data_IF_753196049160
#
_entry.id   IF_753196049160
#
_cell.length_a   1.000
_cell.length_b   1.000
_cell.length_c   1.000
_cell.angle_alpha   90.00
_cell.angle_beta   90.00
_cell.angle_gamma   90.00
#
_symmetry.space_group_name_H-M   'P 1'
#
loop_
_entity.id
_entity.type
_entity.pdbx_description
1 polymer ?
#
# COMPACT_ATOMS: atom_id res chain seq x y z
N UNK A 1 12.23 14.06 6.09
CA UNK A 1 11.69 12.90 5.92
C UNK A 1 12.11 11.92 7.16
N UNK A 2 11.65 11.59 8.02
CA UNK A 2 11.84 10.72 8.84
C UNK A 2 12.21 9.16 8.68
N UNK A 3 13.21 8.94 9.45
CA UNK A 3 13.67 7.54 9.90
C UNK A 3 12.66 6.70 9.69
N UNK A 4 11.58 6.51 10.74
CA UNK A 4 10.59 5.94 10.57
C UNK A 4 9.21 6.34 9.74
N UNK A 5 9.04 6.74 8.90
CA UNK A 5 8.54 7.06 7.67
C UNK A 5 8.96 5.97 6.59
N UNK A 6 10.52 6.29 6.37
CA UNK A 6 11.08 4.80 5.54
C UNK A 6 10.61 3.87 5.94
N UNK A 7 11.24 3.33 7.10
CA UNK A 7 10.78 1.80 7.56
C UNK A 7 9.18 1.37 7.81
N UNK A 8 8.44 2.57 7.63
CA UNK A 8 7.12 2.09 7.74
C UNK A 8 6.66 1.89 6.15
N UNK A 9 7.35 2.74 5.28
CA UNK A 9 7.18 2.65 4.10
C UNK A 9 7.53 1.12 3.56
N UNK A 10 8.80 0.73 3.58
CA UNK A 10 9.52 -0.44 3.32
C UNK A 10 8.50 -1.76 4.18
N UNK A 11 8.09 -1.58 5.27
CA UNK A 11 6.96 -2.48 5.65
C UNK A 11 5.68 -2.74 4.90
N UNK A 12 5.09 -1.42 4.78
CA UNK A 12 4.09 -1.47 4.13
C UNK A 12 4.27 -2.04 2.74
N UNK A 13 5.01 -1.93 1.73
CA UNK A 13 5.81 -2.68 0.36
C UNK A 13 6.34 -3.97 0.60
N UNK A 14 6.77 -4.62 1.36
CA UNK A 14 7.08 -6.37 1.69
C UNK A 14 5.37 -6.60 1.83
N UNK A 15 4.71 -6.38 2.66
CA UNK A 15 3.29 -6.56 3.14
C UNK A 15 2.35 -6.92 1.99
N UNK A 16 2.80 -5.79 1.07
CA UNK A 16 1.84 -5.84 -0.30
C UNK A 16 2.63 -6.75 -1.28
N UNK A 17 4.15 -6.86 -1.39
CA UNK A 17 4.82 -8.14 -2.32
C UNK A 17 4.47 -9.04 -1.91
N UNK A 18 4.37 -9.55 -0.65
CA UNK A 18 3.34 -10.75 0.13
C UNK A 18 1.93 -11.18 -0.69
N UNK A 19 0.98 -10.17 0.01
CA UNK A 19 0.06 -10.46 -0.41
C UNK A 19 -0.47 -10.66 -2.00
N UNK A 20 0.16 -9.79 -2.80
CA UNK A 20 0.50 -10.41 -4.13
C UNK A 20 0.99 -11.63 -4.61
N UNK A 21 1.82 -12.06 -4.00
CA UNK A 21 2.64 -13.91 -3.81
C UNK A 21 1.44 -14.53 -3.53
N UNK A 22 1.00 -14.35 -2.63
CA UNK A 22 -0.32 -15.09 -2.29
C UNK A 22 -1.47 -15.17 -3.27
N UNK A 23 -1.83 -13.91 -3.47
CA UNK A 23 -3.30 -13.72 -4.57
C UNK A 23 -2.65 -14.40 -5.82
N UNK A 24 -1.13 -14.71 -6.23
CA UNK A 24 -0.63 -15.21 -7.65
C UNK A 24 -1.00 -16.68 -7.21
N UNK A 25 -0.50 -17.25 -6.06
CA UNK A 25 -0.75 -18.77 -5.49
C UNK A 25 -2.09 -19.46 -5.30
N UNK A 26 -3.11 -18.25 -4.71
CA UNK A 26 -4.35 -18.65 -4.72
C UNK A 26 -4.71 -18.92 -6.46
N UNK A 27 -4.10 -18.03 -7.48
CA UNK A 27 -5.10 -17.84 -8.74
C UNK A 27 -4.44 -19.62 -9.39
N UNK A 28 -3.47 -20.04 -9.01
CA UNK A 28 -3.06 -21.53 -9.42
C UNK A 28 -3.40 -22.83 -8.71
N UNK A 29 -3.51 -22.49 -7.42
CA UNK A 29 -4.42 -23.57 -6.91
C UNK A 29 -5.97 -23.86 -7.54
N UNK A 30 -6.23 -24.95 -7.46
CA UNK A 30 -7.38 -25.55 -7.76
C UNK A 30 -8.81 -25.10 -6.42
N UNK A 31 -9.39 -24.20 -6.80
CA UNK A 31 -10.38 -23.99 -5.89
C UNK A 31 -11.42 -24.91 -5.50
N UNK A 32 -11.43 -25.75 -4.70
CA UNK A 32 -13.33 -26.40 -4.42
C UNK A 32 -13.86 -25.30 -4.76
N UNK A 33 -14.31 -24.16 -4.17
CA UNK A 33 -15.40 -23.13 -4.44
C UNK A 33 -14.50 -21.53 -5.20
N UNK A 34 -14.94 -21.76 -6.33
CA UNK A 34 -14.47 -21.09 -7.69
C UNK A 34 -15.07 -19.56 -6.61
N UNK A 35 -16.36 -19.09 -6.03
CA UNK A 35 -16.94 -18.19 -5.99
C UNK A 35 -16.40 -17.69 -4.22
N UNK A 36 -15.72 -18.71 -3.78
CA UNK A 36 -15.00 -17.80 -2.38
C UNK A 36 -13.70 -17.62 -3.06
N UNK A 37 -12.85 -18.14 -4.34
CA UNK A 37 -11.49 -18.14 -4.03
C UNK A 37 -11.96 -16.43 -5.36
N UNK A 38 -12.81 -15.92 -5.98
CA UNK A 38 -13.24 -14.71 -6.85
C UNK A 38 -13.50 -14.09 -5.56
N UNK A 39 -14.10 -13.95 -4.16
CA UNK A 39 -14.69 -12.86 -3.73
C UNK A 39 -13.33 -12.45 -2.71
N UNK A 40 -12.63 -13.50 -2.49
CA UNK A 40 -11.07 -13.42 -2.16
C UNK A 40 -10.53 -12.65 -2.65
N UNK A 41 -9.93 -12.80 -3.65
CA UNK A 41 -9.40 -11.96 -4.84
C UNK A 41 -9.71 -10.60 -5.41
N UNK A 42 -11.45 -10.82 -5.16
CA UNK A 42 -11.32 -9.14 -5.02
C UNK A 42 -11.61 -8.54 -3.61
N UNK A 43 -11.60 -9.11 -2.61
CA UNK A 43 -11.36 -7.97 -1.27
C UNK A 43 -9.91 -8.11 -1.20
N UNK A 44 -8.99 -8.62 -1.95
CA UNK A 44 -7.54 -9.10 -1.45
C UNK A 44 -7.28 -7.27 -2.65
N UNK A 45 -7.32 -7.62 -3.75
CA UNK A 45 -7.44 -6.73 -4.93
C UNK A 45 -7.74 -4.82 -4.47
N UNK A 46 -9.16 -4.81 -3.92
CA UNK A 46 -9.57 -3.98 -2.76
C UNK A 46 -8.51 -3.19 -1.68
N UNK A 47 -7.77 -4.18 -1.08
CA UNK A 47 -6.84 -4.00 0.16
C UNK A 47 -5.44 -3.32 -0.37
N UNK A 48 -5.47 -3.66 -1.60
CA UNK A 48 -3.52 -4.07 -2.24
C UNK A 48 -3.73 -2.72 -2.94
N UNK A 49 -5.13 -1.81 -3.49
CA UNK A 49 -5.31 -0.64 -3.83
C UNK A 49 -5.30 0.51 -2.54
N UNK A 50 -5.91 0.29 -1.50
CA UNK A 50 -5.63 0.95 -0.35
C UNK A 50 -3.89 1.50 0.08
N UNK A 51 -3.14 -0.04 0.15
CA UNK A 51 -1.72 0.09 0.78
C UNK A 51 -1.29 0.65 -0.29
N UNK A 52 -1.04 0.72 -1.70
CA UNK A 52 -0.74 1.22 -2.55
C UNK A 52 -0.92 3.04 -2.73
N UNK A 53 -2.52 3.26 -2.57
CA UNK A 53 -2.66 4.70 -2.01
C UNK A 53 -2.00 5.35 -0.66
N UNK A 54 -2.07 4.62 0.32
CA UNK A 54 -1.35 4.71 1.58
C UNK A 54 0.18 5.12 1.27
N UNK A 55 1.11 4.26 0.38
CA UNK A 55 2.08 4.28 0.00
C UNK A 55 2.76 5.80 -0.71
N UNK A 56 1.56 6.08 -1.23
CA UNK A 56 1.84 7.40 -2.36
C UNK A 56 1.40 8.49 -1.53
N UNK A 57 0.58 8.24 -0.26
CA UNK A 57 0.30 9.58 0.62
C UNK A 57 1.88 9.55 1.06
N UNK A 58 2.03 8.52 1.68
CA UNK A 58 3.53 9.27 2.47
C UNK A 58 5.00 9.39 1.46
N UNK A 59 5.05 8.82 0.50
CA UNK A 59 6.01 9.63 -0.61
C UNK A 59 5.51 11.15 -1.18
N UNK A 60 4.35 11.36 -1.43
CA UNK A 60 3.79 12.57 -1.13
C UNK A 60 4.21 13.46 -0.34
N UNK A 61 3.94 13.00 0.83
CA UNK A 61 4.41 13.95 2.25
C UNK A 61 5.49 14.40 2.50
N UNK A 62 6.43 13.54 2.23
CA UNK A 62 7.45 13.72 2.44
C UNK A 62 8.42 14.18 0.77
N UNK A 63 7.71 14.43 -0.04
CA UNK A 63 8.92 15.11 -1.35
C UNK A 63 7.83 16.53 -1.68
N UNK A 64 6.43 17.09 -0.51
CA UNK A 64 6.02 18.46 -0.21
C UNK A 64 7.27 19.06 1.09
N UNK A 65 8.46 19.47 1.12
CA UNK A 65 9.04 20.25 1.87
C UNK A 65 8.12 21.36 2.45
N UNK A 66 8.10 20.81 3.90
CA UNK A 66 7.30 22.16 4.55
C UNK A 66 7.58 23.37 4.05
N UNK A 67 6.91 23.79 3.31
CA UNK A 67 6.63 25.29 2.67
C UNK A 67 6.04 25.96 3.87
N UNK A 68 5.90 26.09 5.12
CA UNK A 68 5.32 27.19 5.84
C UNK A 68 6.75 27.58 6.85
N UNK A 69 7.12 28.45 5.59
CA UNK A 69 8.27 29.75 6.24
C UNK A 69 8.23 30.52 5.37
N UNK A 70 7.14 31.53 5.63
CA UNK A 70 6.96 33.11 4.93
C UNK A 70 5.46 33.72 4.83
N UNK A 71 4.64 34.06 5.72
CA UNK A 71 3.61 35.22 5.22
C UNK A 71 3.18 35.85 6.20
N UNK A 72 4.09 36.41 7.72
CA UNK A 72 3.69 37.83 8.20
C UNK A 72 4.79 38.40 8.65
N UNK A 73 5.35 39.01 7.74
CA UNK A 73 6.26 40.48 8.01
C UNK A 73 5.23 42.04 8.06
N UNK A 74 4.71 42.28 8.59
CA UNK A 74 5.04 43.44 9.22
C UNK A 74 4.53 44.08 10.56
#
# INVERSE_FOLDING_TARGET
MSIQNKRQLETTRRKLTELEQQCAALKQQPATDAHVRELTLRSLHGLMKQLKEEIARYQTRAIQPISDAGARGD
#
